data_IF_667046105047
#
_entry.id   IF_667046105047
#
_cell.length_a   1.000
_cell.length_b   1.000
_cell.length_c   1.000
_cell.angle_alpha   90.00
_cell.angle_beta   90.00
_cell.angle_gamma   90.00
#
_symmetry.space_group_name_H-M   'P 1'
#
loop_
_entity.id
_entity.type
_entity.pdbx_description
1 polymer ?
#
# COMPACT_ATOMS: atom_id res chain seq x y z
N UNK A 1 -7.28 1.80 14.41
CA UNK A 1 -7.25 0.95 13.15
C UNK A 1 -6.00 1.01 12.37
N UNK A 2 -5.20 0.27 11.62
CA UNK A 2 -4.63 0.66 10.60
C UNK A 2 -5.43 0.42 9.36
N UNK A 3 -5.07 1.54 8.50
CA UNK A 3 -5.63 1.74 7.21
C UNK A 3 -4.32 1.87 6.37
N UNK A 4 -4.77 0.80 5.08
CA UNK A 4 -3.71 1.04 4.02
C UNK A 4 -3.81 1.42 2.77
N UNK A 5 -3.20 2.77 2.31
CA UNK A 5 -3.48 3.42 0.95
C UNK A 5 -2.71 3.25 -0.17
N UNK A 6 -3.05 2.09 -0.92
CA UNK A 6 -2.59 1.81 -1.67
C UNK A 6 -2.66 3.08 -3.24
N UNK A 7 -1.28 3.54 -3.51
CA UNK A 7 -1.94 4.05 -4.62
C UNK A 7 -1.01 3.52 -6.10
N UNK A 8 -1.99 3.31 -7.23
CA UNK A 8 -1.02 3.54 -8.44
C UNK A 8 -0.75 4.44 -9.35
N UNK A 9 0.40 4.70 -10.20
CA UNK A 9 0.88 5.79 -10.75
C UNK A 9 -0.14 5.51 -12.23
N UNK A 10 -1.13 6.05 -12.58
CA UNK A 10 -0.66 5.90 -13.64
C UNK A 10 -1.10 7.53 -14.62
N UNK A 11 0.24 7.84 -14.74
CA UNK A 11 -0.16 9.02 -15.56
C UNK A 11 -0.47 10.30 -14.79
N UNK A 12 -1.40 10.93 -15.17
CA UNK A 12 -1.80 11.74 -14.55
C UNK A 12 -2.84 11.61 -13.59
N UNK A 13 -3.59 10.88 -14.01
CA UNK A 13 -4.47 10.07 -12.93
C UNK A 13 -4.13 8.92 -11.73
N UNK A 14 -3.49 8.92 -11.07
CA UNK A 14 -3.28 8.40 -10.08
C UNK A 14 -4.79 7.62 -9.42
N UNK A 15 -4.35 5.96 -9.38
CA UNK A 15 -5.50 5.38 -8.86
C UNK A 15 -5.02 4.79 -6.92
N UNK A 16 -6.16 5.18 -6.50
CA UNK A 16 -5.96 5.06 -4.41
C UNK A 16 -6.94 4.17 -4.05
N UNK A 17 -6.97 2.89 -2.95
CA UNK A 17 -7.02 2.24 -2.68
C UNK A 17 -7.15 2.50 -1.41
N UNK A 18 -7.73 2.28 -0.24
CA UNK A 18 -7.82 2.59 1.13
C UNK A 18 -8.40 0.86 1.41
N UNK A 19 -7.47 0.67 2.23
CA UNK A 19 -8.04 -0.72 3.41
C UNK A 19 -7.87 -1.35 4.50
N UNK A 20 -8.34 -1.58 5.28
CA UNK A 20 -7.73 -2.06 6.70
C UNK A 20 -7.03 -3.61 6.76
N UNK A 21 -7.27 -4.07 4.97
CA UNK A 21 -6.33 -5.62 4.97
C UNK A 21 -5.28 -5.32 4.35
N UNK A 22 -3.89 -5.93 4.72
CA UNK A 22 -2.64 -5.88 4.27
C UNK A 22 -2.60 -6.62 3.00
N UNK A 23 -3.50 -7.76 3.20
CA UNK A 23 -3.50 -8.72 2.33
C UNK A 23 -4.75 -8.44 1.02
N UNK A 24 -5.45 -7.49 1.30
CA UNK A 24 -6.38 -6.55 0.29
C UNK A 24 -4.97 -5.71 -0.44
N UNK A 25 -4.53 -4.97 0.35
CA UNK A 25 -3.51 -4.34 -0.42
C UNK A 25 -2.24 -4.87 -1.12
N UNK A 26 -1.72 -5.51 -0.71
CA UNK A 26 -1.07 -7.23 -1.66
C UNK A 26 -1.77 -7.48 -2.61
N UNK A 27 -3.06 -7.83 -2.55
CA UNK A 27 -3.84 -8.44 -3.90
C UNK A 27 -4.23 -7.44 -4.73
N UNK A 28 -4.61 -6.20 -4.59
CA UNK A 28 -4.45 -5.02 -5.20
C UNK A 28 -3.66 -5.05 -6.15
N UNK A 29 -2.22 -4.78 -5.49
CA UNK A 29 -0.80 -4.67 -6.04
C UNK A 29 -0.77 -5.73 -7.07
N UNK A 30 -1.02 -6.83 -7.07
CA UNK A 30 -0.98 -7.89 -7.99
C UNK A 30 -1.86 -8.20 -8.97
N UNK A 31 -2.93 -7.25 -8.80
CA UNK A 31 -3.94 -7.05 -9.59
C UNK A 31 -3.41 -6.22 -10.53
N UNK A 32 -2.97 -5.02 -10.28
CA UNK A 32 -2.33 -3.51 -10.62
C UNK A 32 -1.16 -4.29 -11.82
N UNK A 33 -0.30 -5.05 -11.50
CA UNK A 33 0.88 -5.94 -11.62
C UNK A 33 0.35 -6.27 -13.72
N UNK A 34 -0.72 -6.96 -13.42
CA UNK A 34 -1.36 -7.42 -14.63
C UNK A 34 -1.74 -6.58 -15.73
N UNK A 35 -2.28 -5.22 -15.33
CA UNK A 35 -2.57 -4.68 -16.51
C UNK A 35 -1.51 -2.99 -16.45
N UNK A 36 -1.01 -2.61 -15.63
CA UNK A 36 0.15 -1.79 -15.25
C UNK A 36 1.27 -2.22 -15.89
N UNK A 37 1.57 -1.87 -17.14
CA UNK A 37 3.31 -2.47 -17.47
C UNK A 37 4.68 -1.57 -16.38
N UNK A 38 4.15 -0.51 -15.95
CA UNK A 38 4.77 0.59 -15.30
C UNK A 38 4.89 -0.30 -13.56
N UNK A 39 3.90 -0.81 -13.23
CA UNK A 39 4.23 -1.58 -12.06
C UNK A 39 4.57 -2.90 -11.92
N UNK A 40 6.15 -2.90 -11.71
CA UNK A 40 7.09 -3.68 -11.17
C UNK A 40 7.66 -3.60 -9.83
N UNK A 41 7.27 -4.85 -9.41
CA UNK A 41 8.17 -5.45 -8.13
C UNK A 41 8.22 -7.09 -7.56
N UNK A 42 9.28 -7.56 -7.28
CA UNK A 42 9.26 -8.84 -6.86
C UNK A 42 8.28 -9.00 -5.64
N UNK A 43 7.61 -10.22 -5.91
CA UNK A 43 6.39 -10.39 -5.08
C UNK A 43 6.86 -10.56 -3.19
N UNK A 44 8.25 -11.49 -3.23
CA UNK A 44 8.88 -11.80 -1.84
C UNK A 44 9.19 -10.68 -1.26
N UNK A 45 9.92 -9.27 -2.01
CA UNK A 45 10.02 -8.24 -1.54
C UNK A 45 8.83 -7.69 -1.05
N UNK A 46 7.93 -7.60 -2.12
CA UNK A 46 6.33 -6.83 -1.94
C UNK A 46 6.06 -7.33 -0.45
N UNK A 47 5.89 -8.68 -0.23
CA UNK A 47 5.71 -9.26 1.31
C UNK A 47 6.41 -8.45 2.38
N UNK A 48 7.71 -8.39 2.21
CA UNK A 48 8.54 -7.94 3.06
C UNK A 48 8.42 -6.39 3.58
N UNK A 49 8.05 -5.68 2.65
CA UNK A 49 7.42 -4.30 2.49
C UNK A 49 6.17 -4.14 3.34
N UNK A 50 5.37 -5.39 3.25
CA UNK A 50 3.80 -5.06 3.51
C UNK A 50 4.48 -5.21 5.10
N UNK A 51 4.88 -6.77 5.21
CA UNK A 51 5.15 -6.75 6.68
C UNK A 51 5.65 -5.91 7.40
N UNK A 52 6.64 -4.86 6.99
CA UNK A 52 7.19 -3.98 7.44
C UNK A 52 6.18 -3.02 8.15
N UNK A 53 5.10 -2.51 6.91
CA UNK A 53 3.89 -1.82 7.82
C UNK A 53 2.83 -2.03 8.36
N UNK A 54 2.65 -3.16 8.41
CA UNK A 54 1.90 -3.78 9.08
C UNK A 54 2.67 -3.82 10.80
N UNK A 55 3.48 -4.34 10.94
CA UNK A 55 4.66 -4.34 11.83
C UNK A 55 4.75 -2.32 12.94
N UNK A 56 4.30 -1.64 11.85
CA UNK A 56 5.10 -0.11 12.04
C UNK A 56 5.88 -0.17 12.38
N UNK A 57 7.13 -0.90 11.50
CA UNK A 57 8.39 -0.74 11.28
C UNK A 57 8.83 0.44 9.97
N UNK A 58 7.78 0.43 9.31
CA UNK A 58 7.44 2.01 8.49
C UNK A 58 6.03 2.39 7.95
N UNK A 59 5.64 3.41 8.04
CA UNK A 59 4.57 4.05 7.28
C UNK A 59 4.21 4.50 5.74
N UNK A 60 5.53 4.34 5.05
CA UNK A 60 5.07 4.54 3.85
C UNK A 60 6.21 3.70 3.42
N UNK A 61 6.00 3.33 2.02
CA UNK A 61 6.49 2.86 0.73
C UNK A 61 6.32 3.28 -0.10
N UNK A 62 7.29 3.47 -0.97
CA UNK A 62 6.91 4.16 -2.48
C UNK A 62 7.99 3.77 -3.86
N UNK A 63 7.65 3.74 -4.62
CA UNK A 63 8.13 2.97 -6.42
C UNK A 63 7.83 4.42 -7.43
N UNK A 64 8.74 3.73 -8.28
CA UNK A 64 8.39 5.27 -9.59
C UNK A 64 6.62 4.86 -10.32
N UNK A 65 6.00 3.65 -9.87
CA UNK A 65 4.72 2.53 -10.07
C UNK A 65 3.89 2.55 -9.00
N UNK A 66 4.42 2.46 -7.64
CA UNK A 66 3.27 2.95 -7.27
C UNK A 66 3.79 3.27 -5.17
N UNK A 67 2.32 3.37 -4.46
CA UNK A 67 2.84 3.80 -3.09
C UNK A 67 1.84 2.66 -2.35
N UNK A 68 2.74 2.63 -0.97
CA UNK A 68 1.15 2.01 0.18
C UNK A 68 1.86 2.66 1.12
N UNK A 69 0.84 3.24 1.81
CA UNK A 69 0.76 4.42 2.66
C UNK A 69 -0.15 3.82 4.14
N UNK A 70 0.56 3.35 5.49
CA UNK A 70 -0.22 3.38 6.18
C UNK A 70 -0.47 4.54 7.46
N UNK A 71 -1.93 4.43 7.77
CA UNK A 71 -2.58 5.31 8.64
C UNK A 71 -2.53 4.87 9.82
N UNK A 72 -2.26 5.25 11.01
CA UNK A 72 -2.82 5.07 12.74
C UNK A 72 -4.15 5.60 12.83
N UNK A 73 -5.77 4.98 12.97
CA UNK A 73 -6.63 5.93 13.74
C UNK A 73 -5.79 5.93 14.67
N UNK A 74 -5.21 7.15 15.73
CA UNK A 74 -5.59 7.44 16.23
C UNK A 74 -6.35 7.57 16.96
N UNK A 75 -7.30 6.55 17.94
CA UNK A 75 -8.40 6.76 19.39
C UNK A 75 -8.37 8.37 19.76
N UNK A 76 -8.68 9.01 19.28
CA UNK A 76 -8.66 10.35 19.88
C UNK A 76 -9.80 10.09 21.14
N UNK A 77 -9.35 9.61 22.31
CA UNK A 77 -10.05 9.68 23.42
C UNK A 77 -9.91 11.24 23.77
N UNK A 78 -10.37 12.13 23.93
CA UNK A 78 -10.09 13.29 24.81
C UNK A 78 -10.85 13.26 25.92
N UNK A 79 -10.26 12.97 26.86
CA UNK A 79 -10.93 12.96 27.89
C UNK A 79 -11.42 14.28 28.57
#
# INVERSE_FOLDING_TARGET
MKTYRVTIRNGAYPLTYDTLSIAKAYGCLMEARNWACHVDFDPEELMEVLADLRAGRKLLYETDGWKVEAEMEESQCRE
#
